data_IF_786871356968
#
_entry.id   IF_786871356968
#
_cell.length_a   1.000
_cell.length_b   1.000
_cell.length_c   1.000
_cell.angle_alpha   90.00
_cell.angle_beta   90.00
_cell.angle_gamma   90.00
#
_symmetry.space_group_name_H-M   'P 1'
#
loop_
_entity.id
_entity.type
_entity.pdbx_description
1 polymer ?
#
# COMPACT_ATOMS: atom_id res chain seq x y z
N UNK A 1 -31.74 3.90 2.79
CA UNK A 1 -30.08 4.31 3.15
C UNK A 1 -29.45 4.40 1.94
N UNK A 2 -28.74 4.74 1.74
CA UNK A 2 -28.48 5.30 0.33
C UNK A 2 -27.16 5.04 0.18
N UNK A 3 -26.40 4.24 -1.10
CA UNK A 3 -25.19 3.64 -1.45
C UNK A 3 -24.15 4.58 -1.24
N UNK A 4 -24.64 5.90 -1.31
CA UNK A 4 -23.83 7.68 -1.01
C UNK A 4 -23.33 7.53 0.64
N UNK A 5 -24.23 6.72 1.20
CA UNK A 5 -24.39 6.89 3.05
C UNK A 5 -22.63 5.89 3.46
N UNK A 6 -22.80 4.68 2.39
CA UNK A 6 -21.92 3.60 2.44
C UNK A 6 -20.83 3.41 2.43
N UNK A 7 -20.41 4.01 1.48
CA UNK A 7 -19.15 4.31 0.73
C UNK A 7 -18.41 5.91 0.32
N UNK A 8 -16.92 6.18 1.08
CA UNK A 8 -16.35 7.30 0.91
C UNK A 8 -16.07 7.69 -0.34
N UNK A 9 -16.87 7.73 -1.62
CA UNK A 9 -16.24 7.91 -2.88
C UNK A 9 -17.59 7.17 -3.69
N UNK A 10 -17.38 7.78 -5.48
CA UNK A 10 -17.97 7.63 -6.60
C UNK A 10 -17.51 6.56 -7.15
N UNK A 11 -18.71 5.42 -7.66
CA UNK A 11 -17.83 5.04 -9.26
C UNK A 11 -17.75 5.66 -10.27
N UNK A 12 -16.36 5.58 -11.44
CA UNK A 12 -16.12 5.84 -12.51
C UNK A 12 -15.70 5.37 -13.49
N UNK A 13 -15.92 5.63 -14.63
CA UNK A 13 -15.05 5.02 -15.72
C UNK A 13 -13.96 6.34 -16.04
N UNK A 14 -12.92 6.12 -16.34
CA UNK A 14 -11.90 6.53 -16.60
C UNK A 14 -11.13 6.05 -17.66
N UNK A 15 -10.72 6.50 -19.01
CA UNK A 15 -10.17 5.55 -20.40
C UNK A 15 -10.23 4.66 -20.10
N UNK A 16 -11.93 4.23 -19.78
CA UNK A 16 -12.11 2.37 -20.04
C UNK A 16 -11.98 1.84 -18.95
N UNK A 17 -11.03 2.07 -17.87
CA UNK A 17 -10.85 1.56 -16.70
C UNK A 17 -12.27 2.04 -15.38
N UNK A 18 -13.01 1.04 -15.28
CA UNK A 18 -13.56 0.82 -13.96
C UNK A 18 -13.53 1.09 -12.50
N UNK A 19 -13.95 1.81 -11.54
CA UNK A 19 -13.16 2.29 -10.49
C UNK A 19 -14.13 3.19 -9.34
N UNK A 20 -13.96 3.02 -8.25
CA UNK A 20 -14.21 3.97 -7.16
C UNK A 20 -13.18 5.23 -6.78
N UNK A 21 -13.72 6.38 -7.65
CA UNK A 21 -12.86 7.75 -6.97
C UNK A 21 -13.02 8.12 -5.53
N UNK A 22 -12.20 8.44 -4.69
CA UNK A 22 -12.18 9.15 -3.49
C UNK A 22 -12.78 10.32 -3.41
N UNK A 23 -14.26 10.52 -2.69
CA UNK A 23 -14.45 11.53 -2.19
C UNK A 23 -13.34 12.75 -1.36
N UNK A 24 -12.67 12.48 -0.51
CA UNK A 24 -11.70 13.42 0.26
C UNK A 24 -11.15 14.20 -0.23
N UNK A 25 -11.32 15.85 0.01
CA UNK A 25 -10.60 16.80 -0.52
C UNK A 25 -9.32 16.54 -0.87
N UNK A 26 -8.57 16.99 -1.62
CA UNK A 26 -7.38 17.05 -2.66
C UNK A 26 -6.41 15.24 -2.77
N UNK A 27 -7.59 14.22 -2.64
CA UNK A 27 -7.78 12.87 -3.30
C UNK A 27 -7.84 12.71 -4.48
N UNK A 28 -7.51 12.93 -5.31
CA UNK A 28 -7.54 12.13 -6.90
C UNK A 28 -7.78 10.58 -7.13
N UNK A 29 -7.46 9.87 -5.94
CA UNK A 29 -7.19 8.44 -6.62
C UNK A 29 -8.10 7.82 -6.75
N UNK A 30 -8.23 7.10 -7.99
CA UNK A 30 -8.65 6.47 -8.08
C UNK A 30 -8.40 4.64 -7.97
N UNK A 31 -9.25 3.59 -7.22
CA UNK A 31 -9.30 2.51 -6.75
C UNK A 31 -10.24 1.72 -7.27
N UNK A 32 -9.68 0.22 -7.35
CA UNK A 32 -10.20 -0.55 -8.02
C UNK A 32 -11.76 -0.75 -8.04
N UNK A 33 -12.33 -1.78 -9.25
CA UNK A 33 -13.84 -1.50 -9.07
C UNK A 33 -14.44 -1.96 -8.44
N UNK A 34 -14.11 -2.88 -7.09
CA UNK A 34 -14.72 -3.55 -6.10
C UNK A 34 -14.99 -2.33 -4.74
N UNK A 35 -15.71 -2.36 -4.34
CA UNK A 35 -16.58 -1.23 -3.53
C UNK A 35 -15.61 -1.33 -2.17
N UNK A 36 -15.03 -2.76 -1.84
CA UNK A 36 -14.28 -2.91 -0.74
C UNK A 36 -13.26 -2.27 -0.89
N UNK A 37 -12.73 -1.75 -1.86
CA UNK A 37 -11.03 -1.25 -2.42
C UNK A 37 -11.41 0.64 -1.72
N UNK A 38 -12.47 1.32 -2.10
CA UNK A 38 -12.71 2.27 -1.56
C UNK A 38 -12.86 2.20 -0.49
N UNK A 39 -13.79 1.40 0.64
CA UNK A 39 -13.61 1.34 2.36
C UNK A 39 -12.00 0.86 2.95
N UNK A 40 -11.29 0.14 2.08
CA UNK A 40 -10.04 0.24 2.49
C UNK A 40 -9.07 1.16 2.29
N UNK A 41 -9.00 1.93 0.91
CA UNK A 41 -8.45 3.10 0.81
C UNK A 41 -8.50 4.33 1.70
N UNK A 42 -10.00 4.44 2.42
CA UNK A 42 -10.17 5.55 2.88
C UNK A 42 -9.44 5.57 4.29
N UNK A 43 -8.71 4.92 5.12
CA UNK A 43 -7.76 4.10 6.02
C UNK A 43 -6.81 5.21 5.60
N UNK A 44 -6.41 5.59 4.59
CA UNK A 44 -5.26 6.27 4.73
C UNK A 44 -5.74 8.00 4.62
N UNK A 45 -6.46 8.58 5.09
CA UNK A 45 -7.04 9.46 5.39
C UNK A 45 -7.25 9.64 6.72
N UNK A 46 -7.15 8.38 7.60
CA UNK A 46 -7.06 8.19 8.47
C UNK A 46 -5.66 8.54 9.36
N UNK A 47 -5.18 9.50 10.03
CA UNK A 47 -4.07 10.05 10.61
C UNK A 47 -3.53 8.85 11.19
N UNK A 48 -4.17 7.99 11.92
CA UNK A 48 -3.66 7.64 13.04
C UNK A 48 -4.08 5.80 12.72
N UNK A 49 -4.44 5.36 11.63
CA UNK A 49 -4.16 4.21 11.38
C UNK A 49 -2.77 3.47 11.20
N UNK A 50 -3.14 1.94 11.66
CA UNK A 50 -1.73 1.13 11.44
C UNK A 50 -1.64 1.17 10.24
N UNK A 51 -2.66 1.54 9.02
CA UNK A 51 -2.65 1.46 7.51
C UNK A 51 -1.51 2.91 7.23
N UNK A 52 -2.19 4.12 7.60
CA UNK A 52 -1.41 5.79 7.26
C UNK A 52 -0.31 5.81 7.98
N UNK A 53 -0.05 4.54 8.77
CA UNK A 53 1.31 4.86 9.27
C UNK A 53 2.17 3.80 8.50
N UNK A 54 1.62 2.94 7.50
CA UNK A 54 2.53 1.81 6.78
C UNK A 54 2.77 2.71 5.86
N UNK A 55 1.70 3.13 5.01
CA UNK A 55 1.56 4.34 3.98
C UNK A 55 2.67 5.31 4.18
N UNK A 56 3.41 5.97 5.02
CA UNK A 56 4.06 7.01 5.27
C UNK A 56 5.48 6.98 4.23
N UNK A 57 5.63 7.71 3.44
CA UNK A 57 7.15 7.41 2.82
C UNK A 57 8.37 8.00 3.47
N UNK A 58 9.56 7.10 3.73
CA UNK A 58 10.08 7.47 4.36
C UNK A 58 11.13 8.81 3.40
N UNK A 59 12.27 8.80 4.44
CA UNK A 59 13.21 10.47 3.69
C UNK A 59 14.03 9.73 2.58
N UNK A 60 14.41 8.62 2.53
CA UNK A 60 14.73 8.24 1.79
C UNK A 60 14.94 6.74 1.18
N UNK A 61 14.64 6.00 0.02
CA UNK A 61 14.17 4.66 -0.24
C UNK A 61 15.23 3.92 0.09
N UNK A 62 15.08 2.99 0.72
CA UNK A 62 15.72 1.81 1.07
C UNK A 62 16.01 0.64 0.69
N UNK A 63 17.08 0.20 -0.32
CA UNK A 63 16.73 -1.03 -1.00
C UNK A 63 17.00 -2.15 -0.54
N UNK A 64 16.13 -3.66 -1.08
CA UNK A 64 16.19 -4.84 -0.59
C UNK A 64 17.61 -5.18 -0.58
N UNK A 65 17.63 -6.18 0.38
CA UNK A 65 19.07 -6.66 0.57
C UNK A 65 19.36 -8.09 0.42
N UNK A 66 17.89 -8.61 0.26
CA UNK A 66 17.52 -10.27 0.56
C UNK A 66 18.39 -10.65 -0.52
N UNK A 67 18.65 -11.74 -1.20
CA UNK A 67 18.91 -12.68 -2.22
C UNK A 67 17.62 -12.85 -2.36
N UNK A 68 17.41 -13.04 -4.12
CA UNK A 68 15.87 -13.46 -4.57
C UNK A 68 15.53 -14.56 -4.88
N UNK A 69 16.87 -14.78 -5.41
CA UNK A 69 17.35 -16.76 -6.25
C UNK A 69 18.24 -17.45 -5.28
N UNK A 70 18.89 -17.07 -4.54
CA UNK A 70 19.78 -17.88 -3.88
C UNK A 70 21.20 -17.98 -4.21
N UNK A 71 21.60 -16.94 -5.16
CA UNK A 71 22.46 -16.67 -6.04
C UNK A 71 23.60 -15.77 -5.23
N UNK A 72 23.33 -15.42 -4.10
CA UNK A 72 24.42 -14.33 -3.81
C UNK A 72 23.88 -13.44 -4.22
N UNK A 73 23.16 -12.65 -4.99
CA UNK A 73 22.73 -11.64 -5.76
C UNK A 73 21.92 -10.69 -5.39
N UNK A 74 22.18 -9.31 -4.36
CA UNK A 74 21.04 -8.88 -3.91
C UNK A 74 20.09 -8.88 -4.78
N UNK A 75 18.55 -8.11 -4.11
CA UNK A 75 17.28 -7.98 -4.65
C UNK A 75 17.65 -6.90 -5.39
N UNK A 76 18.31 -5.38 -4.67
CA UNK A 76 18.24 -4.17 -4.80
C UNK A 76 16.67 -3.52 -5.62
N UNK A 77 15.86 -3.80 -5.17
CA UNK A 77 14.35 -3.33 -5.24
C UNK A 77 14.35 -2.30 -4.41
N UNK A 78 13.88 -0.81 -4.56
CA UNK A 78 13.95 0.18 -4.00
C UNK A 78 12.55 0.47 -3.40
N UNK A 79 12.37 0.23 -1.78
CA UNK A 79 11.55 -0.08 -1.23
C UNK A 79 10.56 1.97 -0.36
N UNK A 80 9.48 2.54 -0.78
CA UNK A 80 9.71 4.15 -0.29
C UNK A 80 8.75 4.35 0.84
N UNK A 81 8.21 2.95 1.69
CA UNK A 81 7.15 2.70 2.68
C UNK A 81 7.40 1.44 3.44
N UNK A 82 6.82 1.13 4.47
CA UNK A 82 6.61 -0.10 4.84
C UNK A 82 5.43 -0.90 4.61
N UNK A 83 4.12 0.13 3.61
CA UNK A 83 3.62 -1.12 2.47
C UNK A 83 3.87 -1.07 1.69
N UNK A 84 4.93 -0.77 0.52
CA UNK A 84 5.31 -1.09 -0.23
C UNK A 84 6.35 -1.99 -0.13
N UNK A 85 7.27 -2.32 1.18
CA UNK A 85 8.08 -3.29 1.53
C UNK A 85 7.56 -4.22 1.80
N UNK A 86 6.22 -4.45 2.57
CA UNK A 86 5.50 -5.65 2.71
C UNK A 86 5.20 -5.85 1.95
N UNK A 87 4.60 -5.55 0.78
CA UNK A 87 4.08 -6.20 -0.53
C UNK A 87 5.35 -6.97 -1.29
N UNK A 88 6.59 -5.97 -1.44
CA UNK A 88 7.47 -6.47 -2.03
C UNK A 88 7.95 -7.97 -1.05
N UNK A 89 8.07 -8.18 -0.25
CA UNK A 89 8.56 -9.35 0.60
C UNK A 89 7.55 -10.72 0.24
N UNK A 90 6.04 -10.23 0.56
CA UNK A 90 5.30 -11.42 0.19
C UNK A 90 5.15 -11.83 -1.25
N UNK A 91 5.25 -11.26 -2.30
CA UNK A 91 5.73 -11.41 -3.36
C UNK A 91 6.97 -11.86 -4.22
N UNK A 92 8.03 -11.45 -3.31
CA UNK A 92 9.72 -11.96 -4.17
C UNK A 92 10.12 -12.46 -3.07
N UNK A 93 9.61 -12.77 -1.91
CA UNK A 93 10.70 -13.30 -0.17
C UNK A 93 9.66 -14.34 0.21
N UNK A 94 8.73 -14.60 -0.48
CA UNK A 94 7.23 -15.52 0.44
C UNK A 94 6.77 -15.24 1.86
N UNK A 95 7.62 -14.04 1.97
CA UNK A 95 6.99 -13.49 3.96
C UNK A 95 5.65 -13.47 3.86
N UNK A 96 5.39 -14.77 4.96
CA UNK A 96 4.07 -14.43 5.11
C UNK A 96 3.99 -14.34 7.31
N UNK A 97 3.00 -14.09 7.81
CA UNK A 97 3.26 -13.48 8.92
C UNK A 97 3.16 -12.11 9.44
N UNK A 98 3.95 -11.98 10.93
CA UNK A 98 4.53 -10.43 11.65
C UNK A 98 4.98 -10.00 10.73
N UNK A 99 4.38 -9.03 10.02
CA UNK A 99 5.54 -7.92 9.66
C UNK A 99 6.36 -7.29 9.89
N UNK A 100 6.61 -7.59 11.37
CA UNK A 100 7.88 -6.70 11.95
C UNK A 100 8.84 -7.45 12.06
N UNK A 101 9.03 -8.41 11.65
CA UNK A 101 10.17 -9.41 11.12
C UNK A 101 10.89 -8.67 10.28
N UNK A 102 10.01 -8.10 8.82
CA UNK A 102 10.64 -7.29 7.85
C UNK A 102 11.21 -5.99 7.65
N UNK A 103 10.50 -5.06 9.17
CA UNK A 103 11.03 -3.81 9.50
C UNK A 103 12.66 -3.97 10.46
N UNK A 104 12.53 -4.90 10.99
CA UNK A 104 13.36 -5.76 11.90
C UNK A 104 15.22 -5.51 11.10
N UNK A 105 14.36 -5.56 10.18
CA UNK A 105 15.94 -6.15 8.73
C UNK A 105 16.35 -4.35 8.87
N UNK A 106 15.87 -3.41 9.18
CA UNK A 106 15.66 -2.13 8.34
C UNK A 106 15.65 -1.34 9.53
N UNK A 107 17.01 -1.63 10.39
CA UNK A 107 16.86 -0.19 11.33
C UNK A 107 16.84 1.29 10.81
N UNK A 108 15.87 1.98 11.71
CA UNK A 108 16.04 3.47 11.18
C UNK A 108 15.03 3.84 10.09
N UNK A 109 13.87 3.07 9.99
CA UNK A 109 12.75 3.04 9.04
C UNK A 109 11.45 3.22 10.09
#
# INVERSE_FOLDING_TARGET
MSQRDMYPGHFVLVNGVEGWKCDVAGCDTIVGPKPGDIASHRKVHQAHSAYSRDAEKFSQPVLCTEDRDGQGVPCGASMDSRNNMLSHYRRHHGHKGNKNIVFEKYPGI
#
